data_IF_448089978577
#
_entry.id   IF_448089978577
#
_cell.length_a   1.000
_cell.length_b   1.000
_cell.length_c   1.000
_cell.angle_alpha   90.00
_cell.angle_beta   90.00
_cell.angle_gamma   90.00
#
_symmetry.space_group_name_H-M   'P 1'
#
loop_
_entity.id
_entity.type
_entity.pdbx_description
1 polymer ?
#
# COMPACT_ATOMS: atom_id res chain seq x y z
N UNK A 1 24.16 -72.09 -23.65
CA UNK A 1 25.15 -70.78 -23.86
C UNK A 1 24.34 -69.52 -24.42
N UNK A 2 23.45 -69.61 -23.88
CA UNK A 2 22.70 -67.51 -25.13
C UNK A 2 22.79 -66.45 -23.87
N UNK A 3 23.90 -65.78 -24.79
CA UNK A 3 24.53 -64.40 -24.21
C UNK A 3 22.85 -63.17 -24.31
N UNK A 4 22.01 -63.25 -23.65
CA UNK A 4 21.82 -61.65 -24.30
C UNK A 4 21.77 -60.15 -24.14
N UNK A 5 22.52 -59.53 -24.64
CA UNK A 5 22.83 -58.02 -25.01
C UNK A 5 21.60 -57.53 -24.99
N UNK A 6 21.72 -56.49 -23.48
CA UNK A 6 20.76 -55.83 -23.46
C UNK A 6 21.23 -54.67 -23.71
N UNK A 7 21.14 -53.89 -25.19
CA UNK A 7 21.59 -52.60 -25.39
C UNK A 7 20.63 -51.25 -24.65
N UNK A 8 21.48 -50.67 -23.61
CA UNK A 8 21.27 -49.16 -22.96
C UNK A 8 21.13 -48.03 -24.35
N UNK A 9 19.83 -47.75 -24.36
CA UNK A 9 19.63 -46.56 -25.26
C UNK A 9 19.92 -45.14 -24.38
N UNK A 10 21.06 -44.72 -24.18
CA UNK A 10 20.93 -43.40 -22.94
C UNK A 10 20.29 -42.19 -23.87
N UNK A 11 18.70 -41.98 -23.83
CA UNK A 11 18.05 -41.04 -23.75
C UNK A 11 18.41 -39.34 -24.27
N UNK A 12 19.14 -38.98 -24.48
CA UNK A 12 19.52 -37.60 -24.16
C UNK A 12 18.69 -36.63 -24.16
N UNK A 13 17.62 -36.29 -23.03
CA UNK A 13 16.86 -35.43 -22.91
C UNK A 13 17.29 -33.95 -23.24
N UNK A 14 17.33 -33.60 -25.04
CA UNK A 14 17.58 -32.12 -24.70
C UNK A 14 17.00 -30.90 -23.74
N UNK A 15 17.61 -30.12 -22.66
CA UNK A 15 17.25 -29.01 -21.62
C UNK A 15 15.92 -28.26 -23.14
N UNK A 16 15.11 -28.18 -23.48
CA UNK A 16 14.55 -26.83 -23.57
C UNK A 16 14.64 -25.27 -22.96
N UNK A 17 15.58 -24.94 -23.53
CA UNK A 17 16.02 -23.27 -22.74
C UNK A 17 14.34 -22.65 -23.15
N UNK A 18 13.22 -22.52 -22.73
CA UNK A 18 12.47 -21.77 -21.90
C UNK A 18 12.92 -20.73 -21.51
N UNK A 19 13.00 -19.62 -22.51
CA UNK A 19 13.66 -18.28 -22.41
C UNK A 19 12.03 -17.53 -21.47
N UNK A 20 11.51 -17.65 -20.84
CA UNK A 20 10.66 -16.68 -19.80
C UNK A 20 11.28 -15.19 -20.48
N UNK A 21 10.51 -14.55 -22.02
CA UNK A 21 10.58 -13.25 -22.38
C UNK A 21 10.02 -12.83 -21.12
N UNK A 22 10.61 -11.92 -20.37
CA UNK A 22 10.09 -10.64 -19.83
C UNK A 22 9.00 -9.72 -20.62
N UNK A 23 7.44 -9.97 -20.31
CA UNK A 23 6.50 -9.08 -20.42
C UNK A 23 6.26 -8.43 -19.76
N UNK A 24 6.68 -7.93 -18.73
CA UNK A 24 6.89 -7.17 -17.68
C UNK A 24 6.56 -5.77 -17.36
N UNK A 25 7.30 -4.99 -19.27
CA UNK A 25 8.16 -3.93 -19.26
C UNK A 25 7.08 -3.18 -19.78
N UNK A 26 6.00 -3.38 -20.69
CA UNK A 26 5.49 -2.77 -21.33
C UNK A 26 4.22 -1.93 -20.93
N UNK A 27 3.82 -1.96 -19.77
CA UNK A 27 2.95 -1.53 -19.09
C UNK A 27 2.82 -0.61 -18.49
N UNK A 28 4.41 0.21 -18.31
CA UNK A 28 4.38 1.78 -17.56
C UNK A 28 4.73 2.59 -19.00
N UNK A 29 4.89 2.22 -20.22
CA UNK A 29 4.80 2.97 -21.22
C UNK A 29 3.94 3.58 -22.14
N UNK A 30 2.84 2.69 -22.31
CA UNK A 30 1.10 2.67 -22.07
C UNK A 30 0.81 3.90 -20.86
N UNK A 31 1.32 4.08 -19.66
CA UNK A 31 0.81 5.27 -18.42
C UNK A 31 1.19 6.55 -19.03
N UNK A 32 2.65 6.65 -19.56
CA UNK A 32 3.06 7.82 -20.04
C UNK A 32 2.30 8.11 -21.06
N UNK A 33 2.61 7.84 -22.05
CA UNK A 33 1.71 8.22 -23.52
C UNK A 33 0.38 8.41 -23.29
N UNK A 34 -0.59 8.02 -22.42
CA UNK A 34 -1.73 8.47 -21.68
C UNK A 34 -1.40 9.81 -21.17
N UNK A 35 -0.59 9.68 -20.13
CA UNK A 35 -0.96 10.93 -19.25
C UNK A 35 0.45 11.99 -20.27
N UNK A 36 0.87 12.02 -21.72
CA UNK A 36 1.20 12.47 -22.29
C UNK A 36 0.14 13.25 -23.44
N UNK A 37 -0.92 12.06 -23.79
CA UNK A 37 -1.86 12.55 -24.52
C UNK A 37 -3.26 13.49 -23.86
N UNK A 38 -2.98 13.35 -22.31
CA UNK A 38 -4.07 13.86 -21.38
C UNK A 38 -3.30 15.42 -21.07
N UNK A 39 -2.24 15.77 -21.00
CA UNK A 39 -1.48 17.16 -20.98
C UNK A 39 -1.55 17.62 -22.46
N UNK A 40 -1.42 17.06 -23.24
CA UNK A 40 -1.74 17.57 -25.00
C UNK A 40 -3.38 18.07 -25.13
N UNK A 41 -3.87 17.39 -24.70
CA UNK A 41 -5.24 18.02 -24.61
C UNK A 41 -5.87 18.99 -23.86
N UNK A 42 -5.39 19.64 -22.58
CA UNK A 42 -5.57 20.59 -21.47
C UNK A 42 -4.46 21.68 -22.17
N UNK A 43 -3.64 21.73 -22.93
CA UNK A 43 -2.88 22.79 -23.88
C UNK A 43 -3.53 22.69 -25.27
N UNK A 44 -4.07 22.12 -25.89
CA UNK A 44 -5.11 22.53 -26.89
C UNK A 44 -6.30 23.78 -26.44
N UNK A 45 -7.24 23.52 -25.57
CA UNK A 45 -8.19 23.90 -24.72
C UNK A 45 -7.84 25.29 -23.97
N UNK A 46 -6.46 25.92 -24.42
CA UNK A 46 -6.37 27.48 -24.01
C UNK A 46 -6.65 27.60 -22.47
N UNK A 47 -6.62 26.56 -21.57
CA UNK A 47 -6.30 26.92 -19.96
C UNK A 47 -4.79 27.27 -20.02
N UNK A 48 -4.34 28.28 -19.89
CA UNK A 48 -3.12 28.66 -19.57
C UNK A 48 -2.91 28.33 -17.93
N UNK A 49 -1.80 27.68 -17.50
CA UNK A 49 -1.55 27.62 -15.98
C UNK A 49 -1.66 28.43 -15.03
N UNK A 50 -2.68 28.64 -14.04
CA UNK A 50 -3.07 29.55 -13.47
C UNK A 50 -1.83 29.19 -12.18
N UNK A 51 -1.31 30.62 -12.08
CA UNK A 51 0.45 30.46 -11.24
C UNK A 51 -0.50 30.97 -9.85
N UNK A 52 -0.05 29.62 -9.01
CA UNK A 52 -0.80 29.53 -7.62
C UNK A 52 -0.38 30.32 -7.03
N UNK A 53 0.47 31.36 -6.94
CA UNK A 53 1.45 32.94 -6.40
C UNK A 53 0.08 34.11 -6.57
N UNK A 54 -0.99 33.86 -7.27
CA UNK A 54 -1.69 35.20 -7.78
C UNK A 54 -2.75 34.89 -6.50
N UNK A 55 -3.12 34.08 -5.82
CA UNK A 55 -4.01 34.27 -4.98
C UNK A 55 -3.84 34.49 -3.55
N UNK A 56 -3.79 36.04 -3.44
CA UNK A 56 -4.06 36.87 -2.06
C UNK A 56 -5.66 37.08 -2.14
N UNK A 57 -6.14 36.12 -1.50
CA UNK A 57 -7.81 36.05 -1.25
C UNK A 57 -7.50 36.84 0.43
N UNK A 58 -7.81 38.25 0.09
CA UNK A 58 -8.59 39.37 0.77
C UNK A 58 -9.70 38.80 1.20
N UNK A 59 -10.44 38.28 2.40
CA UNK A 59 -11.56 37.49 2.46
C UNK A 59 -11.42 37.99 3.66
N UNK A 60 -12.40 39.83 3.96
CA UNK A 60 -12.40 40.12 5.55
C UNK A 60 -13.73 39.46 5.87
N UNK A 61 -13.76 38.29 6.89
CA UNK A 61 -15.05 37.22 7.36
C UNK A 61 -15.21 37.82 8.25
N UNK A 62 -15.95 38.49 7.90
CA UNK A 62 -17.10 38.94 9.10
C UNK A 62 -18.24 38.06 9.53
N UNK A 63 -17.68 37.85 10.96
CA UNK A 63 -18.45 36.56 11.84
C UNK A 63 -19.58 37.61 12.11
N UNK A 64 -20.47 37.22 11.90
CA UNK A 64 -22.16 37.74 12.44
C UNK A 64 -22.07 36.91 14.10
N UNK A 65 -21.95 38.02 15.14
CA UNK A 65 -22.07 37.94 16.37
C UNK A 65 -23.59 37.39 17.08
N UNK A 66 -23.63 35.67 16.60
CA UNK A 66 -25.04 35.05 17.27
C UNK A 66 -24.60 34.75 18.62
N UNK A 67 -25.21 35.24 19.34
CA UNK A 67 -25.70 35.11 21.26
C UNK A 67 -26.52 33.87 20.66
N UNK A 68 -26.14 32.62 21.16
CA UNK A 68 -26.80 31.56 21.28
C UNK A 68 -26.32 30.47 22.62
N UNK A 69 -26.97 30.72 23.65
CA UNK A 69 -26.75 29.92 24.58
C UNK A 69 -26.96 28.37 24.64
N UNK A 70 -26.05 27.92 24.12
CA UNK A 70 -26.20 26.63 24.72
C UNK A 70 -25.23 26.29 25.36
N UNK A 71 -25.75 25.82 26.51
CA UNK A 71 -25.01 24.96 27.40
C UNK A 71 -24.20 23.86 27.10
N UNK A 72 -22.65 23.76 27.22
CA UNK A 72 -21.57 22.50 26.45
C UNK A 72 -22.33 21.47 27.74
N UNK A 73 -22.56 20.20 27.14
CA UNK A 73 -22.46 18.83 27.51
C UNK A 73 -21.45 18.79 27.94
N UNK A 74 -21.04 17.83 29.53
CA UNK A 74 -20.16 17.79 30.29
C UNK A 74 -19.21 17.10 29.93
N UNK A 75 -19.07 16.55 28.29
CA UNK A 75 -18.41 15.15 27.87
C UNK A 75 -17.45 15.74 27.18
N UNK A 76 -17.74 16.76 26.45
CA UNK A 76 -16.55 17.82 25.47
C UNK A 76 -15.73 18.28 25.63
N UNK A 77 -15.24 18.38 27.66
CA UNK A 77 -13.90 18.90 27.92
C UNK A 77 -12.42 18.12 28.13
N UNK A 78 -13.19 16.70 28.15
CA UNK A 78 -12.05 15.59 28.10
C UNK A 78 -11.33 15.37 26.63
N UNK A 79 -11.62 16.16 25.87
CA UNK A 79 -10.55 16.09 24.73
C UNK A 79 -10.46 17.19 24.02
N UNK A 80 -10.48 18.91 24.39
CA UNK A 80 -9.92 19.85 24.26
C UNK A 80 -8.71 20.24 24.37
N UNK A 81 -8.18 19.17 25.44
CA UNK A 81 -6.63 19.86 25.77
C UNK A 81 -5.44 19.43 25.11
N UNK A 82 -5.72 18.90 23.78
CA UNK A 82 -4.50 18.71 23.04
C UNK A 82 -4.90 19.85 21.82
N UNK A 83 -4.98 20.99 22.64
CA UNK A 83 -4.55 22.30 22.08
C UNK A 83 -2.99 21.70 21.15
N UNK A 84 -2.85 21.78 19.69
CA UNK A 84 -2.36 22.19 19.29
C UNK A 84 -1.00 23.27 19.68
N UNK A 85 0.13 23.45 20.11
CA UNK A 85 0.94 24.42 20.09
C UNK A 85 1.29 24.79 18.66
N UNK A 86 1.12 25.34 18.15
CA UNK A 86 1.24 26.10 16.92
C UNK A 86 2.62 26.16 17.26
N UNK A 87 3.62 25.75 16.77
CA UNK A 87 5.33 25.90 17.06
C UNK A 87 5.38 27.42 15.95
N UNK A 88 5.55 28.30 16.04
CA UNK A 88 6.18 29.77 15.31
C UNK A 88 6.64 29.19 14.05
N UNK A 89 6.18 28.97 12.81
CA UNK A 89 7.94 28.85 11.59
C UNK A 89 8.89 29.67 12.16
N UNK A 90 9.57 28.80 12.18
CA UNK A 90 11.09 29.35 12.39
C UNK A 90 11.68 29.20 14.01
N UNK A 91 11.01 28.90 15.51
CA UNK A 91 11.49 28.46 16.28
C UNK A 91 12.32 27.72 16.32
N UNK A 92 13.64 27.84 16.60
CA UNK A 92 14.92 26.81 17.19
C UNK A 92 14.40 26.18 18.04
N UNK A 93 14.31 24.51 17.74
CA UNK A 93 14.01 23.84 19.24
C UNK A 93 15.80 23.43 19.22
N UNK A 94 15.73 23.79 20.36
CA UNK A 94 17.17 23.99 21.34
C UNK A 94 17.42 22.70 22.13
N UNK A 95 17.23 21.67 21.03
CA UNK A 95 17.21 19.74 21.96
C UNK A 95 18.90 19.89 22.54
N UNK A 96 18.48 19.95 24.18
CA UNK A 96 20.16 20.23 25.13
C UNK A 96 20.86 19.36 25.06
N UNK A 97 22.41 19.43 24.60
CA UNK A 97 23.16 18.93 24.25
C UNK A 97 23.29 17.77 25.56
N UNK A 98 23.00 16.63 25.40
CA UNK A 98 22.76 15.43 26.40
C UNK A 98 21.67 14.56 26.88
N UNK A 99 20.88 15.13 25.72
CA UNK A 99 19.29 14.04 25.65
C UNK A 99 20.11 13.49 24.05
N UNK A 100 20.22 11.75 24.54
CA UNK A 100 20.42 10.56 23.83
C UNK A 100 18.85 10.22 23.46
N UNK A 101 18.96 10.67 22.11
CA UNK A 101 16.92 9.95 21.47
C UNK A 101 17.32 8.61 21.71
N UNK A 102 17.28 7.69 23.02
CA UNK A 102 16.86 6.46 22.90
C UNK A 102 15.62 6.38 22.07
N UNK A 103 16.02 6.13 20.36
CA UNK A 103 14.78 5.22 19.83
C UNK A 103 14.27 4.43 20.67
N UNK A 104 13.25 4.29 20.62
CA UNK A 104 12.05 3.45 21.69
C UNK A 104 12.21 2.13 20.74
N UNK A 105 13.48 1.68 20.98
CA UNK A 105 13.20 0.29 20.18
C UNK A 105 12.22 -0.67 21.48
N UNK A 106 11.63 -1.13 20.24
CA UNK A 106 10.14 -1.68 20.59
C UNK A 106 10.56 -3.17 21.24
N UNK A 107 11.24 -3.29 22.13
CA UNK A 107 11.52 -4.45 22.49
C UNK A 107 10.26 -5.52 22.60
N UNK A 108 10.35 -6.13 21.30
CA UNK A 108 9.76 -7.34 21.39
C UNK A 108 10.03 -8.16 22.67
N UNK A 109 8.99 -8.46 23.51
CA UNK A 109 9.44 -8.83 25.17
C UNK A 109 9.07 -10.53 24.61
N UNK A 110 9.09 -10.85 23.49
CA UNK A 110 9.24 -12.21 23.41
C UNK A 110 10.34 -12.27 23.01
N UNK A 111 11.24 -12.68 24.26
CA UNK A 111 12.79 -13.15 24.16
C UNK A 111 12.42 -14.00 22.81
N UNK A 112 13.40 -13.22 21.94
CA UNK A 112 13.67 -13.83 20.28
C UNK A 112 14.66 -14.75 20.73
N UNK A 113 14.39 -15.81 19.97
CA UNK A 113 14.98 -16.90 19.98
C UNK A 113 16.12 -16.74 19.02
N UNK A 114 17.47 -17.21 19.41
CA UNK A 114 18.72 -16.89 18.76
C UNK A 114 18.46 -18.05 17.20
N UNK A 115 19.04 -17.50 16.31
CA UNK A 115 19.20 -18.19 14.94
C UNK A 115 20.15 -19.23 14.80
N UNK A 116 19.80 -20.46 15.25
CA UNK A 116 21.11 -22.00 15.10
C UNK A 116 21.47 -22.43 14.07
N UNK A 117 20.35 -22.31 12.92
CA UNK A 117 20.76 -23.14 11.80
C UNK A 117 20.39 -22.50 10.49
N UNK A 118 21.25 -21.40 10.52
CA UNK A 118 21.44 -20.40 9.23
C UNK A 118 22.96 -19.77 9.70
N UNK A 119 23.66 -19.29 8.74
CA UNK A 119 24.78 -18.49 8.87
C UNK A 119 24.66 -17.14 9.30
N UNK A 120 23.80 -16.93 9.18
CA UNK A 120 23.31 -15.22 9.97
C UNK A 120 22.81 -15.43 11.18
N UNK A 121 23.37 -15.35 12.47
CA UNK A 121 23.46 -15.25 13.60
C UNK A 121 22.83 -13.86 13.85
N UNK A 122 22.67 -12.74 13.43
CA UNK A 122 22.95 -11.97 13.48
C UNK A 122 21.46 -11.13 12.95
N UNK A 123 20.56 -12.53 12.08
CA UNK A 123 19.20 -11.99 12.13
C UNK A 123 18.39 -12.41 12.80
N UNK A 124 17.64 -11.67 12.78
CA UNK A 124 15.75 -12.20 13.90
C UNK A 124 15.59 -13.74 13.33
N UNK A 125 15.46 -14.36 14.33
CA UNK A 125 14.86 -15.79 13.93
C UNK A 125 13.80 -15.85 13.55
N UNK A 126 13.03 -16.42 12.88
CA UNK A 126 11.52 -16.88 12.29
C UNK A 126 11.23 -17.91 12.74
N UNK A 127 11.50 -19.68 12.03
CA UNK A 127 11.01 -20.79 11.79
C UNK A 127 12.22 -21.55 11.96
N UNK A 128 12.21 -23.16 12.70
CA UNK A 128 13.01 -23.78 12.41
C UNK A 128 14.53 -23.58 12.85
N UNK A 129 14.80 -22.89 13.39
CA UNK A 129 15.85 -22.06 14.00
C UNK A 129 16.86 -21.24 12.83
N UNK A 130 15.77 -20.58 11.68
CA UNK A 130 16.45 -20.43 10.35
C UNK A 130 15.87 -18.69 10.35
N UNK A 131 16.82 -17.63 10.06
CA UNK A 131 16.45 -16.60 9.86
C UNK A 131 15.28 -16.75 8.18
N UNK A 132 14.56 -15.24 8.43
CA UNK A 132 13.28 -15.45 7.22
C UNK A 132 13.82 -15.91 5.67
N UNK A 133 14.90 -15.26 5.02
CA UNK A 133 15.34 -15.23 3.95
C UNK A 133 15.63 -16.88 3.95
N UNK A 134 16.75 -17.41 4.65
CA UNK A 134 16.96 -19.00 4.65
C UNK A 134 15.56 -19.74 4.70
N UNK A 135 14.59 -19.76 5.22
CA UNK A 135 13.20 -20.54 5.84
C UNK A 135 12.77 -20.39 4.61
N UNK A 136 12.49 -19.50 3.64
CA UNK A 136 11.85 -19.46 2.67
C UNK A 136 12.57 -19.98 1.30
N UNK A 137 13.82 -20.20 1.40
CA UNK A 137 14.47 -20.73 0.70
C UNK A 137 15.08 -22.43 1.33
N UNK A 138 15.23 -22.72 2.18
CA UNK A 138 15.60 -24.37 2.87
C UNK A 138 14.24 -24.89 3.71
N UNK A 139 13.91 -23.79 4.40
CA UNK A 139 12.77 -24.16 5.58
C UNK A 139 11.82 -24.78 4.68
N UNK A 140 11.19 -24.68 3.60
CA UNK A 140 10.05 -25.47 3.06
C UNK A 140 10.39 -26.77 2.27
N UNK A 141 9.97 -27.39 2.52
CA UNK A 141 10.02 -28.62 1.72
C UNK A 141 9.01 -29.26 1.40
N UNK A 142 7.27 -29.04 1.65
CA UNK A 142 6.48 -28.98 1.30
C UNK A 142 6.30 -28.54 -0.33
N UNK A 143 5.35 -29.45 -1.22
CA UNK A 143 5.26 -28.98 -2.87
C UNK A 143 3.70 -28.66 -2.37
N UNK A 144 3.88 -27.21 -3.24
CA UNK A 144 1.81 -27.04 -3.22
C UNK A 144 1.24 -27.89 -4.10
N UNK A 145 -0.21 -27.82 -3.55
CA UNK A 145 -1.17 -28.86 -3.65
C UNK A 145 -2.67 -28.54 -4.36
N UNK A 146 -2.48 -26.44 -4.37
CA UNK A 146 -3.99 -25.87 -4.34
C UNK A 146 -3.94 -25.01 -5.85
N UNK A 147 -2.25 -25.08 -6.47
CA UNK A 147 -2.31 -24.50 -7.75
C UNK A 147 -1.45 -25.48 -8.65
N UNK A 148 -1.47 -25.22 -10.13
CA UNK A 148 -1.56 -25.91 -11.24
C UNK A 148 0.10 -25.96 -10.98
N UNK A 149 1.12 -25.30 -10.27
CA UNK A 149 2.19 -25.83 -9.94
C UNK A 149 2.81 -26.94 -9.09
N UNK A 150 2.65 -27.94 -9.05
CA UNK A 150 3.20 -29.18 -8.39
C UNK A 150 4.17 -29.39 -7.88
N UNK A 151 5.48 -28.78 -8.78
CA UNK A 151 6.67 -28.83 -8.90
C UNK A 151 7.28 -28.11 -7.68
N UNK A 152 6.33 -26.94 -7.34
CA UNK A 152 7.14 -25.66 -6.65
C UNK A 152 6.78 -26.12 -5.30
N UNK A 153 7.41 -25.35 -4.29
CA UNK A 153 7.06 -25.42 -3.03
C UNK A 153 6.14 -24.31 -2.14
N UNK A 154 5.47 -24.89 -1.46
CA UNK A 154 4.11 -24.57 -0.56
C UNK A 154 5.10 -23.50 0.39
N UNK A 155 4.09 -22.21 -0.27
CA UNK A 155 4.29 -21.09 0.24
C UNK A 155 2.82 -20.48 1.65
N UNK A 156 1.50 -20.49 1.27
CA UNK A 156 0.70 -20.31 1.93
C UNK A 156 -0.64 -20.84 1.03
N UNK A 157 -1.93 -20.64 1.95
CA UNK A 157 -2.84 -21.44 1.61
C UNK A 157 -3.10 -22.80 0.82
N UNK A 158 -1.76 -23.44 0.47
CA UNK A 158 -1.77 -24.64 -0.13
C UNK A 158 -1.20 -24.13 -1.97
N UNK A 159 -0.80 -22.98 -1.90
CA UNK A 159 0.04 -22.43 -2.84
C UNK A 159 1.15 -22.27 -2.88
N UNK A 160 1.76 -22.09 -4.63
CA UNK A 160 3.13 -21.55 -4.23
C UNK A 160 3.56 -19.73 -3.94
N UNK A 161 4.44 -19.36 -4.19
CA UNK A 161 4.71 -18.41 -3.85
C UNK A 161 4.24 -17.12 -4.77
N UNK A 162 4.17 -17.21 -5.97
CA UNK A 162 4.10 -16.53 -6.92
C UNK A 162 2.38 -16.54 -7.25
N UNK A 163 1.87 -17.54 -7.38
CA UNK A 163 0.59 -17.92 -7.09
C UNK A 163 -0.57 -17.20 -5.97
N UNK A 164 0.21 -17.05 -4.77
CA UNK A 164 0.38 -16.27 -3.80
C UNK A 164 -0.28 -15.09 -3.26
N UNK A 165 0.94 -14.59 -3.71
CA UNK A 165 1.19 -13.10 -4.07
C UNK A 165 0.15 -12.42 -5.38
N UNK A 166 -0.12 -13.00 -6.29
CA UNK A 166 -1.09 -13.04 -7.66
C UNK A 166 -2.71 -12.87 -6.94
N UNK A 167 -2.69 -13.95 -6.18
CA UNK A 167 -3.99 -14.49 -4.85
C UNK A 167 -4.18 -12.91 -4.41
N UNK A 168 -3.37 -12.33 -3.51
CA UNK A 168 -3.34 -11.51 -2.67
C UNK A 168 -3.38 -9.82 -3.68
N UNK A 169 -2.79 -9.47 -4.62
CA UNK A 169 -2.89 -8.72 -5.47
C UNK A 169 -4.08 -8.46 -6.10
N UNK A 170 -4.37 -9.52 -6.93
CA UNK A 170 -5.93 -9.54 -7.38
C UNK A 170 -7.06 -8.94 -5.89
N UNK A 171 -7.05 -10.21 -4.55
CA UNK A 171 -7.80 -9.39 -3.82
C UNK A 171 -7.98 -7.85 -3.50
N UNK A 172 -6.83 -7.30 -3.48
CA UNK A 172 -6.33 -6.07 -3.14
C UNK A 172 -6.84 -5.07 -3.86
N UNK A 173 -6.75 -5.32 -5.20
CA UNK A 173 -7.44 -4.54 -6.86
C UNK A 173 -9.31 -4.51 -6.52
N UNK A 174 -9.40 -5.76 -6.15
CA UNK A 174 -11.21 -5.92 -6.15
C UNK A 174 -11.49 -4.47 -4.96
N UNK A 175 -11.18 -5.08 -3.64
CA UNK A 175 -11.46 -4.62 -2.30
C UNK A 175 -11.02 -2.70 -2.67
N UNK A 176 -10.31 -2.62 -3.44
CA UNK A 176 -9.89 -0.89 -3.35
C UNK A 176 -10.92 -0.17 -4.70
N UNK A 177 -11.43 -1.20 -5.60
CA UNK A 177 -12.54 -0.78 -6.29
C UNK A 177 -13.77 -0.29 -6.22
N UNK A 178 -13.89 -1.70 -5.09
CA UNK A 178 -15.45 -2.06 -4.19
C UNK A 178 -15.50 -0.80 -3.49
N UNK A 179 -14.28 -0.47 -2.62
CA UNK A 179 -14.26 0.94 -1.64
C UNK A 179 -14.55 2.04 -2.60
N UNK A 180 -13.85 2.17 -3.64
CA UNK A 180 -13.71 3.49 -4.86
C UNK A 180 -15.51 3.54 -5.22
N UNK A 181 -16.22 2.47 -5.38
CA UNK A 181 -17.24 2.71 -6.25
C UNK A 181 -18.55 3.06 -4.58
N UNK A 182 -18.05 2.70 -3.50
CA UNK A 182 -18.79 3.50 -2.51
C UNK A 182 -18.80 4.37 -2.40
N UNK A 183 -17.60 4.67 -2.06
CA UNK A 183 -17.64 6.37 -2.44
C UNK A 183 -17.98 7.41 -3.31
N UNK A 184 -18.09 6.59 -4.28
CA UNK A 184 -18.53 7.45 -6.27
C UNK A 184 -20.08 7.58 -5.28
N UNK A 185 -20.88 6.64 -5.06
CA UNK A 185 -22.35 6.04 -4.65
C UNK A 185 -23.03 7.48 -3.65
N UNK A 186 -21.84 7.36 -2.66
CA UNK A 186 -22.32 8.29 -1.35
C UNK A 186 -21.73 9.89 -2.03
N UNK A 187 -20.73 10.05 -2.88
CA UNK A 187 -20.47 11.22 -3.37
C UNK A 187 -21.47 11.79 -4.16
N UNK A 188 -22.50 10.72 -5.24
CA UNK A 188 -23.19 10.76 -6.13
C UNK A 188 -24.38 11.51 -5.51
N UNK A 189 -25.21 10.46 -4.13
CA UNK A 189 -25.85 11.62 -2.96
C UNK A 189 -25.42 12.57 -3.16
N UNK A 190 -24.99 12.97 -2.52
CA UNK A 190 -24.51 14.25 -1.93
C UNK A 190 -24.86 15.55 -3.05
N UNK A 191 -24.66 15.16 -3.79
CA UNK A 191 -24.86 16.06 -5.40
C UNK A 191 -26.32 16.11 -5.83
N UNK A 192 -27.19 15.25 -4.97
CA UNK A 192 -28.64 14.95 -5.55
C UNK A 192 -29.40 16.28 -4.60
N UNK A 193 -28.96 15.73 -3.50
CA UNK A 193 -29.68 16.76 -2.16
C UNK A 193 -28.89 18.32 -2.24
N UNK A 194 -28.59 18.74 -3.00
CA UNK A 194 -28.19 20.10 -2.90
C UNK A 194 -29.02 20.81 -4.32
N UNK A 195 -29.88 20.32 -4.97
CA UNK A 195 -30.52 20.28 -6.16
C UNK A 195 -31.44 20.49 -5.66
N UNK A 196 -32.07 20.00 -4.36
CA UNK A 196 -33.75 19.94 -3.32
C UNK A 196 -33.60 20.95 -2.48
N UNK A 197 -33.11 22.01 -2.22
CA UNK A 197 -32.65 23.08 -1.78
C UNK A 197 -33.67 24.10 -2.57
N UNK A 198 -35.05 24.49 -1.64
CA UNK A 198 -36.20 24.78 -2.23
C UNK A 198 -35.48 26.44 -2.20
N UNK A 199 -35.22 27.19 -3.83
CA UNK A 199 -34.98 28.43 -3.71
C UNK A 199 -36.23 29.16 -3.07
N UNK A 200 -35.09 30.11 -2.06
CA UNK A 200 -35.60 31.14 -1.02
C UNK A 200 -36.17 32.66 -1.89
N UNK A 201 -36.77 32.15 -2.90
CA UNK A 201 -37.37 33.44 -3.68
C UNK A 201 -38.86 33.24 -3.97
N UNK A 202 -39.42 32.28 -3.34
CA UNK A 202 -40.65 32.07 -3.20
C UNK A 202 -41.83 32.46 -2.32
N UNK A 203 -40.84 33.22 -1.44
CA UNK A 203 -41.51 33.02 0.06
C UNK A 203 -41.51 34.98 0.22
N UNK A 204 -41.27 36.05 -0.90
CA UNK A 204 -42.04 37.44 -0.98
C UNK A 204 -43.13 37.56 -1.57
#
# INVERSE_FOLDING_TARGET
>A
MKASSVKNQSTVHTLSQNSYSDNSYHAEDNLQHEMEAVMNRYSAEGYAPVNPSALKLEGSFNQPASAGLFAPSMQTEYYAGYQQMIVPEGAQVYIPHGYIQIEREKQCSRRTKVVTNCEHFDRKHYAKGLCSTCYHKEGRTKLAWDCEHTDRVHYAKGCCQDCYLLYHSTRRRKQKRELAAKQAELCGIAKLEQLKAPSTEDLL
#
